data_IF_744234461983
#
_entry.id   IF_744234461983
#
_cell.length_a   1.000
_cell.length_b   1.000
_cell.length_c   1.000
_cell.angle_alpha   90.00
_cell.angle_beta   90.00
_cell.angle_gamma   90.00
#
_symmetry.space_group_name_H-M   'P 1'
#
loop_
_entity.id
_entity.type
_entity.pdbx_description
1 polymer ?
#
# COMPACT_ATOMS: atom_id res chain seq x y z
N UNK A 1 1.29 -40.46 -53.61
CA UNK A 1 2.47 -39.64 -53.03
C UNK A 1 3.08 -40.63 -51.30
N UNK A 2 4.36 -40.75 -51.28
CA UNK A 2 4.36 -41.34 -50.14
C UNK A 2 4.76 -40.23 -49.31
N UNK A 3 4.22 -40.29 -48.45
CA UNK A 3 4.72 -39.48 -47.69
C UNK A 3 6.01 -39.83 -46.26
N UNK A 4 6.53 -39.10 -45.59
CA UNK A 4 7.50 -39.25 -44.68
C UNK A 4 6.67 -39.96 -43.16
N UNK A 5 7.47 -40.83 -42.96
CA UNK A 5 7.07 -41.91 -41.48
C UNK A 5 7.24 -40.20 -40.38
N UNK A 6 6.42 -40.36 -39.28
CA UNK A 6 6.31 -39.01 -38.58
C UNK A 6 7.74 -39.44 -37.55
N UNK A 7 8.29 -40.12 -37.48
CA UNK A 7 8.92 -41.15 -36.96
C UNK A 7 10.71 -39.87 -37.18
N UNK A 8 10.83 -39.87 -38.80
CA UNK A 8 11.72 -39.58 -39.46
C UNK A 8 11.88 -38.06 -39.12
N UNK A 9 10.12 -37.27 -39.35
CA UNK A 9 10.45 -35.80 -38.97
C UNK A 9 10.78 -35.42 -37.63
N UNK A 10 10.04 -36.18 -36.45
CA UNK A 10 11.19 -36.18 -35.37
C UNK A 10 12.63 -36.11 -34.98
N UNK A 11 13.07 -37.20 -35.58
CA UNK A 11 14.46 -37.61 -35.67
C UNK A 11 15.10 -36.24 -36.35
N UNK A 12 14.39 -35.28 -37.44
CA UNK A 12 15.21 -34.41 -37.95
C UNK A 12 14.88 -32.83 -37.48
N UNK A 13 13.75 -33.10 -36.53
CA UNK A 13 13.65 -32.05 -35.59
C UNK A 13 14.44 -31.91 -34.29
N UNK A 14 14.85 -32.90 -33.68
CA UNK A 14 15.67 -33.30 -32.40
C UNK A 14 14.67 -33.13 -31.24
N UNK A 15 15.44 -32.02 -29.88
CA UNK A 15 14.84 -31.76 -29.03
C UNK A 15 14.87 -30.05 -28.94
N UNK A 16 14.72 -29.73 -29.79
CA UNK A 16 14.71 -28.31 -30.10
C UNK A 16 13.04 -27.62 -29.85
N UNK A 17 12.82 -27.14 -28.61
CA UNK A 17 11.81 -26.75 -28.12
C UNK A 17 11.45 -25.47 -28.31
N UNK A 18 12.88 -24.87 -29.23
CA UNK A 18 12.76 -23.01 -29.48
C UNK A 18 12.69 -22.95 -31.06
N UNK A 19 11.54 -22.62 -31.16
CA UNK A 19 11.09 -22.16 -32.55
C UNK A 19 11.75 -20.32 -33.25
N UNK A 20 13.04 -20.08 -33.46
CA UNK A 20 13.19 -18.91 -33.59
C UNK A 20 12.70 -18.12 -34.78
N UNK A 21 11.52 -17.63 -34.21
CA UNK A 21 10.40 -17.20 -34.51
C UNK A 21 11.22 -15.67 -34.97
N UNK A 22 11.09 -15.10 -36.89
CA UNK A 22 11.70 -13.75 -36.69
C UNK A 22 10.52 -12.59 -35.94
N UNK A 23 9.09 -12.86 -35.82
CA UNK A 23 8.26 -11.99 -35.26
C UNK A 23 8.21 -11.91 -33.70
N UNK A 24 8.57 -10.46 -33.12
CA UNK A 24 8.52 -10.90 -31.45
C UNK A 24 7.11 -10.85 -31.27
N UNK A 25 7.11 -11.87 -30.29
CA UNK A 25 5.22 -11.14 -29.49
C UNK A 25 5.28 -9.99 -29.18
N UNK A 26 3.85 -9.45 -29.06
CA UNK A 26 3.46 -8.29 -28.96
C UNK A 26 3.07 -8.70 -27.10
N UNK A 27 2.89 -7.52 -26.26
CA UNK A 27 2.86 -7.78 -24.53
C UNK A 27 1.44 -8.73 -24.62
N UNK A 28 0.55 -8.82 -25.48
CA UNK A 28 -1.10 -9.22 -25.21
C UNK A 28 -1.07 -10.84 -25.72
N UNK A 29 0.23 -10.95 -26.81
CA UNK A 29 0.22 -12.15 -27.26
C UNK A 29 1.63 -13.29 -26.29
N UNK A 30 2.19 -12.54 -25.44
CA UNK A 30 3.13 -13.29 -24.59
C UNK A 30 2.14 -13.97 -23.45
N UNK A 31 1.17 -12.80 -23.15
CA UNK A 31 0.49 -13.45 -21.84
C UNK A 31 -0.59 -14.59 -22.85
N UNK A 32 -1.26 -14.23 -24.00
CA UNK A 32 -1.87 -15.25 -24.28
C UNK A 32 -0.76 -16.86 -24.09
N UNK A 33 0.38 -16.85 -24.94
CA UNK A 33 1.24 -18.00 -25.17
C UNK A 33 1.44 -18.56 -23.74
N UNK A 34 1.76 -17.64 -22.35
CA UNK A 34 1.81 -17.84 -21.22
C UNK A 34 0.96 -18.78 -20.96
N UNK A 35 -0.11 -18.36 -21.15
CA UNK A 35 -1.43 -19.43 -20.24
C UNK A 35 -1.86 -20.67 -21.89
N UNK A 36 -1.04 -20.58 -22.39
CA UNK A 36 -1.08 -21.97 -23.34
C UNK A 36 0.12 -22.76 -22.87
N UNK A 37 1.37 -22.20 -22.86
CA UNK A 37 2.23 -22.82 -22.35
C UNK A 37 2.46 -23.31 -20.78
N UNK A 38 2.20 -23.03 -20.00
CA UNK A 38 2.62 -22.73 -18.54
C UNK A 38 1.39 -23.78 -18.14
N UNK A 39 1.65 -24.73 -17.56
CA UNK A 39 0.48 -25.54 -16.98
C UNK A 39 0.17 -24.60 -15.35
N UNK A 40 -0.91 -24.16 -16.08
CA UNK A 40 -1.88 -23.51 -14.71
C UNK A 40 -2.34 -24.60 -13.96
N UNK A 41 -2.23 -24.35 -12.83
CA UNK A 41 -3.35 -25.02 -11.80
C UNK A 41 -4.44 -25.71 -12.57
N UNK A 42 -4.84 -26.54 -12.08
CA UNK A 42 -6.48 -26.92 -12.42
C UNK A 42 -7.47 -25.78 -12.06
N UNK A 43 -8.15 -25.04 -12.29
CA UNK A 43 -8.91 -24.29 -11.34
C UNK A 43 -10.06 -25.45 -12.29
N UNK A 44 -10.48 -26.24 -10.91
CA UNK A 44 -11.94 -26.88 -10.86
C UNK A 44 -12.96 -25.78 -11.44
N UNK A 45 -13.12 -25.27 -13.02
CA UNK A 45 -14.29 -24.61 -13.39
C UNK A 45 -14.89 -26.13 -13.49
N UNK A 46 -16.34 -26.09 -12.86
CA UNK A 46 -17.12 -26.99 -13.05
C UNK A 46 -18.04 -27.31 -14.02
N UNK A 47 -17.13 -28.78 -14.56
CA UNK A 47 -17.51 -29.20 -16.22
C UNK A 47 -17.48 -27.90 -16.75
N UNK A 48 -16.33 -28.56 -18.29
CA UNK A 48 -16.44 -27.68 -19.63
C UNK A 48 -17.91 -28.42 -19.98
N UNK A 49 -18.17 -27.99 -20.97
CA UNK A 49 -19.64 -29.23 -21.71
C UNK A 49 -18.53 -30.17 -22.14
N UNK A 50 -17.67 -30.42 -22.63
CA UNK A 50 -17.42 -31.49 -22.91
C UNK A 50 -17.57 -32.87 -21.82
N UNK A 51 -17.08 -32.54 -20.45
CA UNK A 51 -17.19 -33.18 -19.03
C UNK A 51 -18.56 -33.70 -18.56
N UNK A 52 -19.30 -32.70 -19.52
CA UNK A 52 -20.85 -33.37 -19.06
C UNK A 52 -21.16 -34.08 -20.41
N UNK A 53 -20.86 -33.92 -21.53
CA UNK A 53 -20.88 -35.15 -22.36
C UNK A 53 -20.22 -36.81 -22.24
N UNK A 54 -18.88 -36.31 -21.52
CA UNK A 54 -18.18 -37.97 -21.54
C UNK A 54 -18.87 -37.92 -20.05
N UNK A 55 -19.79 -37.45 -18.93
CA UNK A 55 -20.38 -38.48 -17.90
C UNK A 55 -21.86 -39.00 -18.36
N UNK A 56 -22.34 -38.38 -19.65
CA UNK A 56 -23.85 -39.15 -19.91
C UNK A 56 -23.34 -40.07 -20.86
N UNK A 57 -22.38 -40.03 -21.72
CA UNK A 57 -21.34 -41.45 -22.12
C UNK A 57 -21.12 -42.49 -21.92
N UNK A 58 -20.17 -42.83 -20.60
CA UNK A 58 -19.92 -43.65 -19.77
C UNK A 58 -20.76 -43.71 -18.62
N UNK A 59 -20.90 -43.07 -18.07
CA UNK A 59 -21.93 -42.87 -17.06
C UNK A 59 -23.46 -43.57 -17.55
N UNK A 60 -24.14 -43.26 -17.81
CA UNK A 60 -25.91 -44.13 -18.86
C UNK A 60 -25.07 -44.69 -19.91
N UNK A 61 -24.19 -45.32 -20.38
CA UNK A 61 -23.52 -46.26 -21.29
C UNK A 61 -24.86 -46.06 -22.37
N UNK A 62 -25.04 -44.96 -23.13
CA UNK A 62 -26.47 -44.61 -23.66
C UNK A 62 -25.58 -45.21 -24.86
N UNK A 63 -26.08 -46.25 -25.90
CA UNK A 63 -25.80 -46.22 -27.12
C UNK A 63 -26.06 -45.28 -28.25
N UNK A 64 -24.74 -45.11 -28.45
CA UNK A 64 -25.08 -43.43 -29.59
C UNK A 64 -25.70 -43.79 -30.89
N UNK A 65 -25.31 -45.22 -31.21
CA UNK A 65 -26.59 -46.14 -32.60
C UNK A 65 -27.81 -45.98 -32.19
N UNK A 66 -28.28 -44.59 -32.81
CA UNK A 66 -29.95 -44.97 -32.84
C UNK A 66 -30.11 -45.54 -34.19
N UNK A 67 -30.28 -47.09 -34.04
CA UNK A 67 -30.76 -47.95 -35.03
C UNK A 67 -31.79 -47.86 -35.89
N UNK A 68 -33.00 -47.42 -34.94
CA UNK A 68 -33.77 -47.20 -35.95
C UNK A 68 -34.13 -45.99 -36.54
N UNK A 69 -33.23 -44.73 -36.19
CA UNK A 69 -33.50 -43.54 -37.34
C UNK A 69 -32.32 -44.11 -38.36
N UNK A 70 -31.59 -45.00 -38.05
CA UNK A 70 -30.87 -45.38 -39.13
C UNK A 70 -31.57 -45.80 -39.95
N UNK A 71 -32.47 -47.12 -39.68
CA UNK A 71 -33.37 -47.40 -40.33
C UNK A 71 -34.42 -47.32 -40.60
N UNK A 72 -35.08 -46.47 -40.57
CA UNK A 72 -36.02 -45.38 -41.55
C UNK A 72 -35.43 -44.28 -42.27
N UNK A 73 -34.26 -43.95 -42.17
CA UNK A 73 -33.43 -43.09 -43.22
C UNK A 73 -32.84 -44.10 -44.29
N UNK A 74 -32.70 -45.31 -44.01
CA UNK A 74 -32.22 -46.31 -45.32
C UNK A 74 -33.77 -46.53 -45.62
N UNK A 75 -34.84 -46.84 -45.45
CA UNK A 75 -35.97 -47.18 -45.40
C UNK A 75 -36.72 -45.87 -46.08
N UNK A 76 -36.27 -45.01 -46.35
CA UNK A 76 -36.77 -43.73 -47.09
C UNK A 76 -35.65 -43.21 -48.19
N UNK A 77 -34.56 -43.82 -48.28
CA UNK A 77 -33.76 -43.84 -49.57
C UNK A 77 -34.14 -44.95 -50.20
N UNK A 78 -35.13 -46.01 -50.04
CA UNK A 78 -35.73 -47.17 -51.07
C UNK A 78 -36.56 -46.30 -51.91
N UNK A 79 -36.14 -45.78 -52.64
CA UNK A 79 -37.33 -45.04 -53.50
C UNK A 79 -38.12 -46.62 -54.05
N UNK A 80 -38.99 -46.33 -53.73
CA UNK A 80 -39.94 -47.57 -54.72
C UNK A 80 -40.17 -47.03 -55.76
N UNK A 81 -39.35 -47.69 -57.17
CA UNK A 81 -39.72 -47.46 -58.37
C UNK A 81 -41.06 -48.30 -58.66
N UNK A 82 -42.31 -47.62 -58.66
CA UNK A 82 -43.30 -48.32 -59.02
C UNK A 82 -43.18 -48.32 -60.29
N UNK A 83 -42.73 -49.94 -60.74
CA UNK A 83 -43.35 -49.93 -62.45
C UNK A 83 -44.48 -50.43 -62.48
N UNK A 84 -45.27 -48.75 -62.62
CA UNK A 84 -46.51 -48.64 -63.21
C UNK A 84 -45.79 -48.66 -64.77
N UNK A 85 -46.37 -49.88 -65.46
CA UNK A 85 -46.65 -50.16 -66.91
C UNK A 85 -47.81 -48.95 -67.41
N UNK A 86 -47.30 -47.96 -66.97
CA UNK A 86 -48.49 -47.26 -68.55
C UNK A 86 -47.36 -46.65 -69.46
N UNK A 87 -48.05 -46.25 -70.59
CA UNK A 87 -47.53 -46.06 -71.82
C UNK A 87 -47.44 -44.67 -71.44
N UNK A 88 -46.38 -43.90 -70.74
CA UNK A 88 -46.45 -42.66 -71.23
C UNK A 88 -45.89 -42.27 -72.33
N UNK A 89 -46.72 -42.20 -73.58
CA UNK A 89 -46.53 -41.04 -74.59
C UNK A 89 -46.03 -39.81 -73.90
N UNK A 90 -45.36 -39.48 -74.51
CA UNK A 90 -44.20 -38.18 -74.51
C UNK A 90 -45.42 -37.25 -74.77
N UNK A 91 -46.60 -36.88 -74.14
CA UNK A 91 -46.85 -35.56 -74.47
C UNK A 91 -45.52 -33.86 -73.61
N UNK A 92 -44.71 -34.20 -74.75
CA UNK A 92 -43.66 -32.70 -74.94
C UNK A 92 -45.24 -31.86 -75.07
N UNK A 93 -45.52 -31.17 -73.86
CA UNK A 93 -46.25 -30.22 -73.42
C UNK A 93 -47.00 -29.44 -72.52
N UNK A 94 -46.07 -29.61 -71.09
CA UNK A 94 -46.88 -28.33 -69.97
C UNK A 94 -45.53 -27.95 -69.13
N UNK A 95 -45.28 -26.95 -70.01
CA UNK A 95 -44.68 -25.76 -69.31
C UNK A 95 -44.40 -25.71 -67.79
N UNK A 96 -43.01 -25.83 -66.88
CA UNK A 96 -42.52 -25.08 -65.25
C UNK A 96 -42.90 -24.04 -65.48
N UNK A 97 -43.82 -23.67 -65.11
CA UNK A 97 -44.30 -22.13 -64.48
C UNK A 97 -44.83 -22.32 -62.81
N UNK A 98 -44.91 -23.57 -62.45
CA UNK A 98 -45.75 -23.78 -61.16
C UNK A 98 -45.08 -23.39 -60.11
N UNK A 99 -43.84 -24.48 -60.76
CA UNK A 99 -42.33 -24.65 -59.54
C UNK A 99 -41.82 -23.40 -59.57
N UNK A 100 -41.41 -22.70 -60.64
CA UNK A 100 -40.72 -21.49 -60.39
C UNK A 100 -41.47 -20.00 -59.15
N UNK A 101 -42.84 -19.70 -59.78
CA UNK A 101 -43.50 -19.74 -58.91
C UNK A 101 -43.48 -19.73 -57.13
N UNK A 102 -43.52 -20.76 -57.18
CA UNK A 102 -43.57 -21.07 -55.48
C UNK A 102 -41.93 -21.24 -55.40
N UNK A 103 -40.86 -21.28 -55.63
CA UNK A 103 -39.60 -21.09 -55.53
C UNK A 103 -39.66 -19.66 -55.19
N UNK A 104 -39.82 -18.89 -56.27
CA UNK A 104 -40.13 -16.98 -56.00
C UNK A 104 -40.51 -17.00 -54.75
N UNK A 105 -42.13 -17.44 -54.26
CA UNK A 105 -42.62 -17.22 -52.75
C UNK A 105 -41.94 -17.49 -51.73
N UNK A 106 -41.13 -18.73 -51.98
CA UNK A 106 -39.81 -19.22 -50.76
C UNK A 106 -38.88 -18.41 -50.44
N UNK A 107 -38.24 -17.58 -51.94
CA UNK A 107 -37.97 -17.04 -51.32
C UNK A 107 -37.78 -15.28 -50.76
N UNK A 108 -38.72 -14.98 -51.34
CA UNK A 108 -39.45 -13.75 -50.46
C UNK A 108 -39.73 -14.21 -49.43
N UNK A 109 -40.60 -14.90 -49.42
CA UNK A 109 -40.62 -15.50 -47.49
C UNK A 109 -39.38 -15.35 -46.51
N UNK A 110 -37.80 -16.03 -47.10
CA UNK A 110 -37.13 -16.09 -46.01
C UNK A 110 -36.54 -14.75 -46.38
N UNK A 111 -36.56 -14.06 -47.23
CA UNK A 111 -35.95 -12.63 -47.26
C UNK A 111 -36.65 -11.56 -46.01
N UNK A 112 -38.15 -12.03 -46.04
CA UNK A 112 -38.87 -11.34 -44.95
C UNK A 112 -38.35 -11.87 -43.32
N UNK A 113 -38.66 -12.90 -43.56
CA UNK A 113 -38.17 -13.24 -42.26
C UNK A 113 -36.56 -13.13 -41.48
N UNK A 114 -35.63 -12.93 -42.87
CA UNK A 114 -34.35 -12.67 -42.30
C UNK A 114 -34.29 -11.08 -42.48
N UNK A 115 -35.04 -10.21 -42.92
CA UNK A 115 -35.42 -8.84 -42.84
C UNK A 115 -36.17 -8.33 -41.42
N UNK A 116 -37.17 -8.71 -40.84
CA UNK A 116 -37.93 -8.99 -39.43
C UNK A 116 -36.80 -9.30 -38.66
N UNK A 117 -35.89 -10.83 -38.42
CA UNK A 117 -35.16 -10.93 -37.67
C UNK A 117 -33.97 -9.55 -37.61
N UNK A 118 -33.28 -9.21 -38.67
CA UNK A 118 -32.28 -8.35 -38.11
C UNK A 118 -33.08 -7.00 -37.78
N UNK A 119 -34.17 -6.90 -37.99
CA UNK A 119 -34.80 -5.23 -37.55
C UNK A 119 -34.97 -5.32 -36.07
N UNK A 120 -35.53 -6.69 -35.58
CA UNK A 120 -35.66 -7.22 -33.68
C UNK A 120 -34.37 -7.12 -33.75
N UNK A 121 -33.63 -7.92 -34.13
CA UNK A 121 -31.70 -7.45 -33.41
C UNK A 121 -31.43 -6.19 -33.38
N UNK A 122 -31.13 -5.22 -33.84
CA UNK A 122 -31.35 -4.06 -34.57
C UNK A 122 -31.67 -3.41 -33.57
N UNK A 123 -33.29 -3.28 -32.78
CA UNK A 123 -33.85 -2.40 -32.11
C UNK A 123 -33.40 -3.39 -30.57
N UNK A 124 -32.99 -4.01 -30.67
CA UNK A 124 -32.10 -4.89 -29.13
C UNK A 124 -31.34 -4.15 -28.77
N UNK A 125 -29.92 -4.33 -30.24
CA UNK A 125 -28.81 -3.65 -30.06
C UNK A 125 -28.95 -2.35 -29.82
N UNK A 126 -29.44 -1.40 -30.11
CA UNK A 126 -30.04 0.10 -30.44
C UNK A 126 -30.59 0.42 -28.81
N UNK A 127 -31.30 -0.69 -27.98
CA UNK A 127 -31.93 -0.29 -26.60
C UNK A 127 -30.61 -0.54 -25.52
N UNK A 128 -29.73 -1.77 -26.06
CA UNK A 128 -28.84 -2.14 -24.80
C UNK A 128 -27.44 -1.11 -25.27
N UNK A 129 -27.11 -0.22 -26.42
CA UNK A 129 -26.66 0.48 -26.70
C UNK A 129 -26.93 1.73 -25.61
N UNK A 130 -28.09 2.63 -25.46
CA UNK A 130 -28.43 3.34 -24.86
C UNK A 130 -28.04 3.20 -23.25
N UNK A 131 -28.85 2.32 -22.99
CA UNK A 131 -28.59 1.44 -21.63
C UNK A 131 -26.89 1.73 -20.73
N UNK A 132 -26.13 1.20 -22.26
CA UNK A 132 -24.74 1.62 -21.95
C UNK A 132 -24.23 3.30 -22.22
N UNK A 133 -25.09 3.60 -22.35
CA UNK A 133 -24.05 4.80 -22.56
C UNK A 133 -24.75 6.08 -21.48
N UNK A 134 -26.05 5.99 -21.30
CA UNK A 134 -26.81 6.57 -19.54
C UNK A 134 -25.85 5.91 -18.47
N UNK A 135 -25.53 4.66 -18.20
CA UNK A 135 -24.40 4.05 -16.98
C UNK A 135 -22.77 4.79 -17.56
N UNK A 136 -22.91 4.77 -18.72
CA UNK A 136 -21.26 5.78 -18.48
C UNK A 136 -20.80 7.19 -18.57
N UNK A 137 -22.31 7.81 -18.71
CA UNK A 137 -22.54 8.79 -18.80
C UNK A 137 -22.54 9.18 -17.12
N UNK A 138 -23.12 8.14 -16.15
CA UNK A 138 -23.31 8.24 -14.19
C UNK A 138 -21.82 7.91 -14.50
N UNK A 139 -20.98 6.84 -14.59
CA UNK A 139 -20.12 6.64 -14.25
C UNK A 139 -18.28 7.89 -14.78
N UNK A 140 -19.17 8.42 -15.74
CA UNK A 140 -17.79 9.68 -15.60
C UNK A 140 -18.37 10.60 -14.17
N UNK A 141 -19.83 11.01 -14.45
CA UNK A 141 -20.00 11.96 -13.57
C UNK A 141 -19.09 11.77 -11.93
N UNK A 142 -19.21 10.35 -11.52
CA UNK A 142 -18.65 9.90 -10.79
C UNK A 142 -17.38 9.89 -10.35
N UNK A 143 -16.81 9.74 -11.37
CA UNK A 143 -15.26 9.58 -11.58
C UNK A 143 -14.52 10.99 -11.42
N UNK A 144 -15.57 11.94 -12.36
CA UNK A 144 -15.24 13.57 -11.99
C UNK A 144 -15.07 14.08 -10.36
N UNK A 145 -16.20 13.59 -10.14
CA UNK A 145 -16.55 14.42 -8.70
C UNK A 145 -15.35 13.45 -7.84
N UNK A 146 -15.30 12.34 -7.81
CA UNK A 146 -13.95 11.36 -7.31
C UNK A 146 -12.91 12.08 -7.30
N UNK A 147 -12.56 12.62 -8.77
CA UNK A 147 -10.92 13.62 -8.56
C UNK A 147 -11.48 14.57 -7.64
N UNK A 148 -12.00 15.50 -8.11
CA UNK A 148 -12.50 16.89 -6.95
C UNK A 148 -12.20 16.44 -6.02
N UNK A 149 -12.73 15.40 -4.34
CA UNK A 149 -13.18 15.63 -3.53
C UNK A 149 -11.40 15.07 -3.34
N UNK A 150 -10.34 14.13 -4.52
CA UNK A 150 -9.08 13.64 -4.20
C UNK A 150 -8.41 14.68 -4.20
N UNK A 151 -8.45 15.82 -5.23
CA UNK A 151 -7.88 17.29 -4.75
C UNK A 151 -7.88 17.85 -3.79
N UNK A 152 -9.33 17.56 -3.05
CA UNK A 152 -9.82 18.57 -1.66
C UNK A 152 -9.22 18.31 -1.37
N UNK A 153 -8.83 16.83 -1.40
CA UNK A 153 -7.89 16.23 -0.07
C UNK A 153 -6.65 16.18 0.23
N UNK A 154 -6.01 16.46 -0.81
CA UNK A 154 -4.47 16.71 -1.32
C UNK A 154 -3.94 18.29 -0.59
N UNK A 155 -4.81 19.55 -1.16
CA UNK A 155 -5.18 20.28 -0.98
C UNK A 155 -5.03 20.70 1.09
N UNK A 156 -5.73 19.98 1.22
CA UNK A 156 -5.71 20.08 2.88
C UNK A 156 -4.87 19.16 3.65
N UNK A 157 -4.05 18.07 3.16
CA UNK A 157 -3.13 17.33 3.68
C UNK A 157 -1.98 18.40 3.61
N UNK A 158 -1.34 19.16 2.23
CA UNK A 158 -0.29 20.53 1.68
C UNK A 158 -0.74 21.28 2.77
N UNK A 159 -1.83 21.54 3.22
CA UNK A 159 -2.05 22.79 4.52
C UNK A 159 -1.50 21.94 5.49
N UNK A 160 -2.23 21.17 6.13
CA UNK A 160 -1.77 20.77 7.46
C UNK A 160 -0.22 20.34 7.48
N UNK A 161 0.24 19.93 6.59
CA UNK A 161 1.83 19.74 6.28
C UNK A 161 2.33 20.81 6.77
N UNK A 162 2.39 21.85 5.87
CA UNK A 162 2.93 23.09 6.20
C UNK A 162 2.91 24.02 7.17
N UNK A 163 1.58 24.07 8.02
CA UNK A 163 1.25 24.63 9.56
C UNK A 163 1.78 23.66 10.20
N UNK A 164 2.12 21.90 10.20
CA UNK A 164 3.18 21.15 11.07
C UNK A 164 4.30 21.85 11.04
N UNK A 165 5.00 22.00 10.14
CA UNK A 165 6.51 22.27 9.51
C UNK A 165 6.68 23.77 10.47
N UNK A 166 5.58 24.59 10.41
CA UNK A 166 6.27 26.24 10.94
C UNK A 166 5.91 25.80 12.44
N UNK A 167 4.69 24.98 13.15
CA UNK A 167 5.11 24.77 14.26
C UNK A 167 6.47 24.20 15.13
N UNK A 168 7.09 22.60 14.25
CA UNK A 168 7.79 22.46 14.64
C UNK A 168 9.15 23.53 14.19
N UNK A 169 8.93 24.52 13.71
CA UNK A 169 10.24 25.19 13.83
C UNK A 169 9.70 26.63 14.92
N UNK A 170 8.78 26.70 14.95
CA UNK A 170 8.78 27.53 16.24
C UNK A 170 8.94 27.24 17.53
N UNK A 171 8.62 25.46 17.73
CA UNK A 171 9.19 25.13 18.97
C UNK A 171 10.86 25.31 19.00
N UNK A 172 11.20 24.78 17.98
CA UNK A 172 12.99 24.81 17.89
C UNK A 172 13.38 25.85 18.22
N UNK A 173 12.67 27.31 17.72
CA UNK A 173 13.54 28.49 18.02
C UNK A 173 13.05 28.85 19.72
N UNK A 174 12.07 28.27 20.51
CA UNK A 174 11.63 28.45 21.73
C UNK A 174 12.72 27.73 22.59
N UNK A 175 12.99 26.06 22.18
CA UNK A 175 14.46 25.56 22.63
C UNK A 175 15.86 26.03 22.70
N UNK A 176 15.85 26.62 21.32
CA UNK A 176 17.21 27.49 21.43
C UNK A 176 17.18 28.72 22.54
N UNK A 177 16.07 29.31 22.63
CA UNK A 177 15.94 30.42 22.99
C UNK A 177 16.51 29.99 25.12
N UNK A 178 15.69 28.48 25.41
CA UNK A 178 15.52 28.08 26.80
C UNK A 178 16.79 27.72 26.69
N UNK A 179 17.48 26.92 25.76
CA UNK A 179 18.82 26.45 26.26
C UNK A 179 19.64 28.02 26.41
N UNK A 180 19.73 28.99 25.62
CA UNK A 180 20.62 30.03 25.67
C UNK A 180 20.09 31.13 27.38
N UNK A 181 19.17 31.08 27.59
CA UNK A 181 18.92 31.39 29.31
C UNK A 181 19.08 30.67 30.41
N UNK A 182 19.12 28.84 30.14
CA UNK A 182 19.46 28.18 30.69
C UNK A 182 20.94 28.05 30.95
N UNK A 183 21.79 28.77 30.17
CA UNK A 183 23.46 28.63 29.91
C UNK A 183 23.44 29.63 30.84
N UNK A 184 22.98 31.14 30.55
CA UNK A 184 23.09 32.34 31.42
C UNK A 184 23.42 32.30 33.10
N UNK A 185 21.50 31.63 32.94
CA UNK A 185 21.62 31.10 34.37
C UNK A 185 22.48 30.24 35.49
N UNK A 186 23.19 29.57 34.71
CA UNK A 186 23.99 28.97 35.21
C UNK A 186 25.33 29.77 35.77
N UNK A 187 25.90 30.55 34.65
CA UNK A 187 27.10 31.47 34.61
C UNK A 187 26.61 32.29 35.65
N UNK A 188 25.58 33.07 35.70
CA UNK A 188 25.41 34.14 36.93
C UNK A 188 25.32 33.38 38.25
N UNK A 189 24.76 31.96 38.49
CA UNK A 189 24.56 31.53 39.43
C UNK A 189 26.24 30.65 39.89
N UNK A 190 26.93 30.39 38.93
CA UNK A 190 28.71 30.41 39.55
C UNK A 190 29.13 32.15 40.15
N UNK A 191 29.12 32.77 39.22
CA UNK A 191 29.68 33.75 39.79
C UNK A 191 29.51 34.67 40.75
N UNK A 192 27.59 34.25 41.54
CA UNK A 192 27.38 35.27 42.46
C UNK A 192 27.92 33.61 43.04
N UNK A 193 28.23 32.67 43.42
CA UNK A 193 28.71 31.77 44.13
C UNK A 193 30.57 32.37 44.64
N UNK A 194 31.21 32.49 43.86
CA UNK A 194 32.25 32.97 43.74
C UNK A 194 32.36 34.22 44.12
N UNK A 195 31.26 35.19 44.13
CA UNK A 195 31.34 36.64 44.43
C UNK A 195 31.29 36.00 46.58
N UNK A 196 30.31 35.72 46.38
CA UNK A 196 29.68 35.37 47.85
C UNK A 196 31.05 34.21 48.99
N UNK A 197 31.85 33.45 48.03
CA UNK A 197 33.08 33.40 48.44
C UNK A 197 34.18 34.35 49.46
N UNK A 198 34.02 35.27 47.68
CA UNK A 198 34.99 36.06 48.36
C UNK A 198 34.49 37.07 49.77
N UNK A 199 34.04 37.08 49.78
CA UNK A 199 32.99 38.21 50.60
C UNK A 199 32.83 37.57 51.95
N UNK A 200 32.84 36.33 51.88
CA UNK A 200 32.80 35.32 53.06
C UNK A 200 34.13 34.96 53.35
N UNK A 201 35.19 35.58 52.79
CA UNK A 201 36.93 35.03 52.94
C UNK A 201 36.77 36.62 53.64
N UNK A 202 36.53 37.52 53.10
CA UNK A 202 36.55 39.11 53.95
C UNK A 202 36.39 39.22 54.76
N UNK A 203 35.35 38.44 54.78
CA UNK A 203 34.33 38.68 56.58
C UNK A 203 35.11 38.13 57.75
N UNK A 204 35.49 36.75 57.20
CA UNK A 204 36.33 36.20 57.98
C UNK A 204 37.77 36.41 59.00
N UNK A 205 38.80 37.31 57.53
CA UNK A 205 39.48 37.98 57.63
C UNK A 205 39.57 39.02 58.80
N UNK A 206 38.46 40.15 58.47
CA UNK A 206 38.23 41.04 59.09
C UNK A 206 37.95 40.61 61.04
N UNK A 207 37.44 39.51 60.64
CA UNK A 207 36.44 38.97 62.46
C UNK A 207 37.77 38.54 63.12
N UNK A 208 39.13 37.61 62.10
CA UNK A 208 40.19 37.15 63.05
C UNK A 208 41.31 38.60 63.13
N UNK A 209 41.30 39.06 62.47
CA UNK A 209 42.21 40.63 62.89
C UNK A 209 41.60 41.18 64.03
N UNK A 210 40.42 41.58 63.91
CA UNK A 210 39.79 41.87 65.19
C UNK A 210 39.60 40.66 66.99
N UNK A 211 39.63 39.95 66.31
CA UNK A 211 40.06 38.82 67.22
C UNK A 211 41.29 38.58 67.93
N UNK A 212 42.25 38.92 67.14
CA UNK A 212 43.76 39.16 67.52
C UNK A 212 44.14 40.19 68.44
N UNK A 213 43.60 41.58 67.71
CA UNK A 213 43.59 43.18 68.52
C UNK A 213 43.19 43.03 69.83
N UNK A 214 41.84 41.98 70.20
CA UNK A 214 41.57 42.03 71.72
C UNK A 214 42.25 40.93 72.82
N UNK A 215 42.70 39.74 72.07
CA UNK A 215 43.38 39.01 72.37
C UNK A 215 45.06 39.60 72.71
N UNK A 216 45.71 40.53 71.72
CA UNK A 216 46.82 41.35 72.51
C UNK A 216 46.20 42.29 73.38
N UNK A 217 45.20 43.03 73.08
CA UNK A 217 44.48 43.80 74.42
C UNK A 217 44.23 43.27 75.89
N UNK A 218 43.74 41.74 76.04
CA UNK A 218 43.61 41.57 77.14
C UNK A 218 44.92 40.78 77.69
N UNK A 219 46.01 40.33 76.84
CA UNK A 219 47.40 40.02 77.24
C UNK A 219 48.07 40.91 78.05
N UNK A 220 48.16 42.20 77.33
CA UNK A 220 48.57 43.20 78.06
C UNK A 220 47.96 43.99 78.65
N UNK A 221 46.83 43.71 79.48
CA UNK A 221 46.12 44.25 80.56
C UNK A 221 46.67 43.15 81.82
N UNK A 222 46.52 41.78 81.20
CA UNK A 222 46.62 40.92 81.90
C UNK A 222 48.19 41.16 82.85
N UNK A 223 49.39 41.70 81.94
CA UNK A 223 50.98 41.53 82.13
C UNK A 223 50.43 43.20 82.98
N UNK A 224 50.10 43.88 82.95
CA UNK A 224 50.04 45.30 83.81
C UNK A 224 49.45 44.87 84.83
N UNK A 225 47.99 44.40 84.95
CA UNK A 225 47.63 44.02 86.57
C UNK A 225 48.65 43.09 86.91
N UNK A 226 49.29 41.95 86.76
CA UNK A 226 50.44 41.30 87.23
C UNK A 226 51.54 42.07 87.38
N UNK A 227 51.96 43.32 87.11
CA UNK A 227 53.05 43.88 87.39
C UNK A 227 52.57 44.58 88.65
N UNK A 228 51.38 45.23 88.79
CA UNK A 228 50.35 45.99 90.00
C UNK A 228 50.65 45.29 90.84
N UNK A 229 50.03 43.85 90.88
CA UNK A 229 49.96 43.23 92.05
C UNK A 229 51.46 42.54 92.68
N UNK A 230 52.31 42.23 91.81
CA UNK A 230 53.69 42.40 92.03
C UNK A 230 54.13 43.94 93.34
N UNK A 231 53.65 44.41 92.43
CA UNK A 231 54.35 46.35 93.41
C UNK A 231 53.76 45.91 94.60
N UNK A 232 52.54 45.75 94.53
CA UNK A 232 51.36 45.86 95.88
C UNK A 232 51.95 44.84 96.72
N UNK A 233 52.45 43.77 95.86
CA UNK A 233 52.60 42.54 96.92
C UNK A 233 54.78 43.01 97.50
N UNK A 234 55.37 43.54 96.92
CA UNK A 234 56.63 44.12 97.17
C UNK A 234 56.25 45.17 98.38
N UNK A 235 55.87 46.37 97.92
CA UNK A 235 55.51 46.94 98.84
C UNK A 235 54.71 47.05 100.59
N UNK A 236 54.06 46.00 100.37
CA UNK A 236 53.38 45.06 101.25
C UNK A 236 54.26 44.01 102.32
N UNK A 237 55.47 44.09 101.93
CA UNK A 237 56.51 43.02 102.66
C UNK A 237 57.34 44.40 102.72
N UNK A 238 57.84 45.02 102.26
CA UNK A 238 58.65 46.06 102.81
C UNK A 238 57.89 46.36 104.10
N UNK A 239 56.65 47.20 104.29
CA UNK A 239 56.30 47.62 105.25
C UNK A 239 55.81 46.81 106.09
N UNK A 240 55.66 45.57 105.87
CA UNK A 240 55.77 44.30 107.19
C UNK A 240 57.12 44.08 107.89
N UNK A 241 58.45 43.93 106.86
CA UNK A 241 59.79 44.21 107.28
C UNK A 241 59.88 45.44 108.26
N UNK A 242 59.59 46.72 108.38
CA UNK A 242 59.73 47.66 108.51
C UNK A 242 58.85 47.81 109.66
N UNK A 243 57.57 47.19 110.22
CA UNK A 243 56.95 46.93 111.19
C UNK A 243 57.69 46.02 112.14
N UNK A 244 58.48 45.10 111.57
CA UNK A 244 58.65 44.28 112.10
C UNK A 244 60.35 44.61 112.60
N UNK A 245 60.51 45.52 112.39
CA UNK A 245 61.88 46.34 113.11
C UNK A 245 61.30 47.60 114.03
N UNK A 246 60.58 47.36 114.26
CA UNK A 246 59.67 48.84 115.72
C UNK A 246 59.36 47.84 116.55
N UNK A 247 58.54 46.76 116.32
CA UNK A 247 58.09 45.64 117.21
C UNK A 247 59.61 44.82 117.76
N UNK A 248 60.69 44.89 117.83
CA UNK A 248 61.80 44.82 118.51
C UNK A 248 63.07 45.38 119.16
#
# INVERSE_FOLDING_TARGET
MKGYPLKDIYAALGHTRVINSVLVPTVGEKIMLARIIDEEREYHCEGSTSDTWNHWLNVKQNKIFWKELYDLDVAARVFKKKKDKEKVTFLEDSSSKSGLESLKALEEKILGAISEGFSGLKSVVEAKLGDMDVRMSKFEKNQRQLRRRAKKIEEKLTSIESNKNEEIMVELKGRKTVRRLRKTRKTVSLARKRMWSRVGKTVRMVRNKTMRRVKKRKTKNLKKTKKTVTLLRKAKNTWRNQMKKILC
#
